data_IF_505655541993
#
_entry.id   IF_505655541993
#
_cell.length_a   1.000
_cell.length_b   1.000
_cell.length_c   1.000
_cell.angle_alpha   90.00
_cell.angle_beta   90.00
_cell.angle_gamma   90.00
#
_symmetry.space_group_name_H-M   'P 1'
#
loop_
_entity.id
_entity.type
_entity.pdbx_description
1 polymer ?
#
# COMPACT_ATOMS: atom_id res chain seq x y z
N UNK A 1 -37.19 4.97 -18.99
CA UNK A 1 -38.77 4.97 -17.89
C UNK A 1 -39.30 6.33 -18.03
N UNK A 2 -38.95 7.64 -17.94
CA UNK A 2 -39.64 8.76 -18.38
C UNK A 2 -40.50 8.71 -19.59
N UNK A 3 -39.94 8.24 -21.19
CA UNK A 3 -40.91 7.81 -22.34
C UNK A 3 -41.17 6.31 -22.38
N UNK A 4 -40.85 5.49 -21.09
CA UNK A 4 -42.70 4.44 -20.60
C UNK A 4 -43.51 5.10 -20.19
N UNK A 5 -43.32 6.30 -19.74
CA UNK A 5 -45.01 6.73 -18.64
C UNK A 5 -44.60 6.72 -17.40
N UNK A 6 -43.48 6.81 -17.27
CA UNK A 6 -43.29 6.17 -15.48
C UNK A 6 -43.08 8.25 -15.35
N UNK A 7 -43.79 8.56 -14.41
CA UNK A 7 -43.79 10.08 -13.89
C UNK A 7 -42.67 9.95 -12.79
N UNK A 8 -41.44 11.16 -13.60
CA UNK A 8 -40.42 11.18 -12.25
C UNK A 8 -40.33 12.50 -11.84
N UNK A 9 -41.82 13.71 -11.39
CA UNK A 9 -41.75 14.89 -11.08
C UNK A 9 -41.67 15.66 -12.01
N UNK A 10 -41.96 16.48 -11.32
CA UNK A 10 -42.19 18.03 -12.72
C UNK A 10 -41.08 18.44 -13.51
N UNK A 11 -40.69 18.91 -14.68
CA UNK A 11 -39.68 19.34 -14.80
C UNK A 11 -38.59 20.21 -14.24
N UNK A 12 -39.15 20.88 -13.82
CA UNK A 12 -37.83 21.95 -12.66
C UNK A 12 -37.65 21.49 -11.73
N UNK A 13 -37.99 19.90 -11.15
CA UNK A 13 -37.86 19.59 -9.83
C UNK A 13 -36.50 18.20 -10.33
N UNK A 14 -36.02 18.07 -12.13
CA UNK A 14 -35.43 17.40 -11.82
C UNK A 14 -33.78 18.20 -12.10
N UNK A 15 -33.12 17.62 -11.71
CA UNK A 15 -31.74 17.86 -11.74
C UNK A 15 -31.47 17.76 -13.62
N UNK A 16 -30.95 18.82 -14.10
CA UNK A 16 -30.35 19.59 -15.31
C UNK A 16 -29.18 19.19 -15.18
N UNK A 17 -28.08 19.50 -16.46
CA UNK A 17 -27.36 19.22 -17.09
C UNK A 17 -26.24 19.83 -16.39
N UNK A 18 -24.86 19.18 -16.13
CA UNK A 18 -23.87 19.79 -15.06
C UNK A 18 -22.75 19.20 -15.72
N UNK A 19 -21.53 19.96 -15.22
CA UNK A 19 -20.17 19.58 -15.80
C UNK A 19 -19.53 18.19 -16.13
N UNK A 20 -20.31 17.74 -15.31
CA UNK A 20 -19.79 15.80 -15.45
C UNK A 20 -20.72 15.38 -15.83
N UNK A 21 -22.27 15.56 -16.39
CA UNK A 21 -23.06 15.10 -17.31
C UNK A 21 -23.98 16.12 -18.19
N UNK A 22 -23.49 16.66 -19.03
CA UNK A 22 -24.03 17.58 -20.10
C UNK A 22 -24.98 17.71 -20.67
N UNK A 23 -26.57 16.47 -20.26
CA UNK A 23 -27.48 15.95 -20.16
C UNK A 23 -28.88 16.07 -19.07
N UNK A 24 -27.41 16.12 -17.79
CA UNK A 24 -28.56 15.70 -16.79
C UNK A 24 -28.85 15.19 -15.95
N UNK A 25 -28.94 14.81 -14.79
CA UNK A 25 -28.62 13.63 -13.85
C UNK A 25 -29.89 12.60 -13.99
N UNK A 26 -31.00 13.36 -14.25
CA UNK A 26 -32.43 12.58 -14.18
C UNK A 26 -32.65 12.54 -12.49
N UNK A 27 -32.56 13.09 -11.77
CA UNK A 27 -32.94 12.85 -10.20
C UNK A 27 -33.97 14.10 -10.14
N UNK A 28 -34.83 13.46 -9.51
CA UNK A 28 -35.64 14.64 -8.51
C UNK A 28 -34.88 15.12 -7.17
N UNK A 29 -34.78 16.52 -7.22
CA UNK A 29 -33.81 17.18 -6.87
C UNK A 29 -34.31 17.27 -4.82
N UNK A 30 -35.40 17.56 -4.63
CA UNK A 30 -36.43 17.55 -3.67
C UNK A 30 -35.38 15.94 -2.72
N UNK A 31 -35.79 15.01 -3.34
CA UNK A 31 -36.07 13.70 -3.10
C UNK A 31 -34.26 13.30 -2.45
N UNK A 32 -33.32 14.01 -3.70
CA UNK A 32 -31.93 13.34 -3.60
C UNK A 32 -31.60 14.17 -2.38
N UNK A 33 -32.01 15.67 -2.08
CA UNK A 33 -31.70 16.38 -0.93
C UNK A 33 -32.02 15.59 0.52
N UNK A 34 -33.04 14.97 0.22
CA UNK A 34 -33.42 14.19 1.80
C UNK A 34 -33.43 13.05 1.78
N UNK A 35 -32.68 12.61 0.83
CA UNK A 35 -31.71 11.25 0.77
C UNK A 35 -30.04 11.59 1.10
N UNK A 36 -29.64 12.95 1.05
CA UNK A 36 -28.55 13.33 1.58
C UNK A 36 -28.63 13.57 3.21
N UNK A 37 -29.54 14.39 3.61
CA UNK A 37 -29.74 14.53 4.78
C UNK A 37 -30.21 13.76 5.92
N UNK A 38 -30.80 12.48 5.16
CA UNK A 38 -31.30 11.46 5.95
C UNK A 38 -29.43 10.39 6.22
N UNK A 39 -28.36 10.46 5.34
CA UNK A 39 -26.79 10.34 5.43
C UNK A 39 -26.30 10.97 6.43
N UNK A 40 -26.68 12.21 6.38
CA UNK A 40 -25.81 13.58 7.11
C UNK A 40 -26.36 13.50 8.66
N UNK A 41 -27.02 12.63 9.39
CA UNK A 41 -27.62 12.84 9.98
C UNK A 41 -27.16 11.47 11.10
N UNK A 42 -27.03 10.69 10.14
CA UNK A 42 -25.68 9.78 10.62
C UNK A 42 -24.62 9.58 10.45
N UNK A 43 -23.89 10.67 10.29
CA UNK A 43 -22.64 11.14 10.23
C UNK A 43 -21.87 10.93 8.72
N UNK A 44 -22.80 9.93 7.48
CA UNK A 44 -21.81 9.96 6.45
C UNK A 44 -22.48 10.82 5.42
N UNK A 45 -22.25 10.25 3.87
CA UNK A 45 -22.74 11.01 2.71
C UNK A 45 -23.21 9.53 1.50
N UNK A 46 -22.83 10.31 0.19
CA UNK A 46 -22.72 9.42 -0.83
C UNK A 46 -21.80 8.29 -1.13
N UNK A 47 -20.35 9.23 -0.75
CA UNK A 47 -19.30 8.73 -1.05
C UNK A 47 -18.69 7.98 0.18
N UNK A 48 -18.87 8.35 1.49
CA UNK A 48 -18.74 7.76 2.74
C UNK A 48 -20.19 7.29 3.51
N UNK A 49 -20.54 6.70 3.36
CA UNK A 49 -22.08 5.87 3.60
C UNK A 49 -21.49 6.02 5.39
N UNK A 50 -22.54 6.07 6.01
CA UNK A 50 -22.87 5.58 7.60
C UNK A 50 -23.19 4.12 7.77
N UNK A 51 -22.77 3.60 8.79
CA UNK A 51 -23.13 2.62 9.55
C UNK A 51 -24.07 3.09 10.08
N UNK A 52 -25.23 2.51 9.48
CA UNK A 52 -26.48 2.84 10.22
C UNK A 52 -26.73 1.96 11.57
N UNK A 53 -27.75 2.19 12.86
CA UNK A 53 -28.10 1.26 13.80
C UNK A 53 -29.17 0.51 12.98
N UNK A 54 -29.43 -0.49 13.78
CA UNK A 54 -30.65 -1.71 12.88
C UNK A 54 -31.68 -1.08 12.96
N UNK A 55 -32.65 -0.31 13.90
CA UNK A 55 -33.40 0.54 13.45
C UNK A 55 -33.67 1.77 12.93
N UNK A 56 -32.63 2.31 12.62
CA UNK A 56 -32.56 3.31 12.06
C UNK A 56 -33.52 4.12 10.73
N UNK A 57 -34.50 3.51 10.27
CA UNK A 57 -35.24 3.95 9.60
C UNK A 57 -36.75 4.42 10.17
N UNK A 58 -36.86 4.15 11.73
CA UNK A 58 -37.44 4.52 12.59
C UNK A 58 -37.09 5.29 13.49
N UNK A 59 -35.93 6.09 13.47
CA UNK A 59 -35.03 6.53 14.15
C UNK A 59 -35.67 8.13 14.55
N UNK A 60 -36.55 8.31 15.77
CA UNK A 60 -36.85 9.87 15.70
C UNK A 60 -36.46 11.02 15.30
N UNK A 61 -34.91 10.73 14.80
CA UNK A 61 -33.62 11.90 14.54
C UNK A 61 -34.59 12.21 13.05
N UNK A 62 -35.06 10.93 11.98
CA UNK A 62 -36.08 11.26 10.81
C UNK A 62 -37.36 11.85 10.98
N UNK A 63 -38.19 11.97 11.98
CA UNK A 63 -39.46 12.48 11.95
C UNK A 63 -39.70 14.07 10.98
N UNK A 64 -39.28 14.83 10.97
CA UNK A 64 -39.16 16.10 10.48
C UNK A 64 -39.37 15.67 8.93
N UNK A 65 -37.98 14.78 8.46
CA UNK A 65 -37.47 14.06 6.84
C UNK A 65 -39.24 13.20 6.33
N UNK A 66 -39.70 12.60 7.29
CA UNK A 66 -40.83 11.39 7.11
C UNK A 66 -41.63 12.63 6.66
N UNK A 67 -41.93 13.85 7.11
CA UNK A 67 -43.16 14.93 7.04
C UNK A 67 -42.85 15.63 5.88
N UNK A 68 -41.69 15.92 5.55
CA UNK A 68 -41.62 16.63 4.21
C UNK A 68 -41.36 15.93 3.49
N UNK A 69 -40.94 14.41 3.44
CA UNK A 69 -40.92 13.16 2.29
C UNK A 69 -42.69 13.36 1.99
N UNK A 70 -43.57 13.02 2.87
CA UNK A 70 -44.85 13.40 2.99
C UNK A 70 -45.18 14.21 2.09
N UNK A 71 -45.26 15.45 2.36
CA UNK A 71 -45.21 16.80 1.27
C UNK A 71 -45.20 16.62 -0.21
N UNK A 72 -43.88 16.13 -0.13
CA UNK A 72 -43.12 16.59 -1.72
C UNK A 72 -44.01 15.01 -2.47
N UNK A 73 -44.15 14.20 -1.86
CA UNK A 73 -45.03 12.58 -2.66
C UNK A 73 -46.31 13.29 -2.81
N UNK A 74 -47.20 13.78 -1.86
CA UNK A 74 -48.21 14.55 -1.99
C UNK A 74 -48.61 15.40 -3.22
N UNK A 75 -47.58 16.39 -3.17
CA UNK A 75 -47.19 17.51 -4.08
C UNK A 75 -46.97 17.55 -5.43
N UNK A 76 -45.93 16.30 -5.70
CA UNK A 76 -45.57 16.48 -6.67
C UNK A 76 -46.12 14.50 -7.82
N UNK A 77 -46.82 13.79 -6.67
CA UNK A 77 -46.63 12.20 -6.81
C UNK A 77 -48.70 11.86 -6.61
N UNK A 78 -49.05 12.34 -6.31
CA UNK A 78 -50.36 11.82 -5.45
C UNK A 78 -51.43 11.65 -6.91
N UNK A 79 -51.62 12.21 -8.00
CA UNK A 79 -52.45 12.07 -8.95
C UNK A 79 -52.05 11.57 -10.14
N UNK A 80 -50.55 10.94 -10.08
CA UNK A 80 -50.03 10.05 -10.96
C UNK A 80 -50.43 8.88 -10.55
N UNK A 81 -50.68 8.02 -11.60
CA UNK A 81 -50.98 6.33 -11.55
C UNK A 81 -49.81 5.64 -11.55
N UNK A 82 -48.89 6.09 -12.03
CA UNK A 82 -47.38 5.19 -12.22
C UNK A 82 -46.10 6.42 -11.88
N UNK A 83 -45.88 6.02 -10.89
CA UNK A 83 -44.43 7.32 -10.63
C UNK A 83 -43.11 6.62 -10.26
N UNK A 84 -42.27 7.20 -10.06
CA UNK A 84 -41.09 6.51 -9.03
C UNK A 84 -40.16 8.11 -9.43
N UNK A 85 -38.63 8.01 -8.88
CA UNK A 85 -37.75 8.33 -9.30
C UNK A 85 -36.15 7.96 -9.17
N UNK A 86 -35.39 8.74 -9.61
CA UNK A 86 -33.95 8.10 -9.66
C UNK A 86 -33.10 8.72 -8.91
N UNK A 87 -32.06 7.86 -7.85
CA UNK A 87 -31.46 8.63 -7.27
C UNK A 87 -30.39 7.62 -6.62
N UNK A 88 -29.06 7.72 -7.20
CA UNK A 88 -28.30 6.84 -6.58
C UNK A 88 -28.06 6.56 -5.16
N UNK A 89 -28.47 7.43 -4.45
CA UNK A 89 -28.00 7.09 -3.07
C UNK A 89 -29.38 6.61 -2.66
N UNK A 90 -30.43 6.51 -2.91
CA UNK A 90 -31.45 5.69 -2.66
C UNK A 90 -31.65 4.31 -2.07
N UNK A 91 -30.11 3.85 -3.26
CA UNK A 91 -30.22 2.33 -2.43
C UNK A 91 -29.88 2.32 -1.13
N UNK A 92 -29.32 3.13 -0.51
CA UNK A 92 -28.46 3.22 0.84
C UNK A 92 -29.87 3.78 2.13
N UNK A 93 -30.97 4.22 0.88
CA UNK A 93 -32.09 4.76 2.04
C UNK A 93 -33.11 4.35 1.74
N UNK A 94 -33.47 3.31 1.18
CA UNK A 94 -34.74 2.45 0.71
C UNK A 94 -35.29 2.14 2.05
N UNK A 95 -34.48 1.66 3.13
CA UNK A 95 -35.92 1.29 4.22
C UNK A 95 -36.32 2.52 4.87
N UNK A 96 -35.61 3.41 4.79
CA UNK A 96 -36.78 4.89 5.15
C UNK A 96 -38.02 5.22 4.09
N UNK A 97 -37.77 4.59 2.96
CA UNK A 97 -38.64 4.79 1.81
C UNK A 97 -39.58 3.74 2.27
N UNK A 98 -39.26 2.52 2.33
CA UNK A 98 -40.55 1.35 2.56
C UNK A 98 -41.04 1.92 3.72
N UNK A 99 -40.71 2.39 4.72
CA UNK A 99 -41.71 2.36 5.84
C UNK A 99 -42.44 3.48 5.78
N UNK A 100 -42.26 4.58 4.48
CA UNK A 100 -43.14 5.67 4.16
C UNK A 100 -44.33 5.26 3.49
N UNK A 101 -43.33 4.49 1.80
CA UNK A 101 -44.39 4.55 1.01
C UNK A 101 -44.98 2.52 0.82
N UNK A 102 -44.23 2.12 1.50
CA UNK A 102 -44.60 0.61 1.76
C UNK A 102 -44.22 -0.38 0.34
N UNK A 103 -44.65 -0.54 -0.10
CA UNK A 103 -44.91 -1.56 -1.80
C UNK A 103 -44.18 -0.75 -2.80
N UNK A 104 -42.94 -1.38 -2.99
CA UNK A 104 -42.02 -0.32 -4.46
C UNK A 104 -41.93 -1.29 -5.26
N UNK A 105 -41.46 -1.17 -6.46
CA UNK A 105 -40.85 -1.76 -7.88
C UNK A 105 -39.25 -1.54 -7.67
N UNK A 106 -38.29 -2.14 -8.22
CA UNK A 106 -36.85 -1.35 -7.91
C UNK A 106 -36.45 -2.24 -9.22
N UNK A 107 -35.72 -0.52 -9.95
CA UNK A 107 -34.93 -0.92 -11.30
C UNK A 107 -33.34 -0.84 -10.60
N UNK A 108 -32.68 -1.76 -11.00
CA UNK A 108 -31.51 -1.45 -9.94
C UNK A 108 -30.64 -1.10 -11.61
N UNK A 109 -29.92 -0.49 -11.55
CA UNK A 109 -28.98 -0.03 -12.90
C UNK A 109 -27.13 -0.91 -12.28
N UNK A 110 -26.97 -1.75 -12.69
CA UNK A 110 -25.22 -2.16 -12.47
C UNK A 110 -24.92 -1.73 -14.11
N UNK A 111 -23.79 -1.43 -13.52
CA UNK A 111 -22.29 -1.66 -14.43
C UNK A 111 -20.64 -2.43 -14.01
N UNK A 112 -19.92 -2.37 -15.14
CA UNK A 112 -19.16 -3.39 -14.76
C UNK A 112 -18.27 -2.36 -13.77
N UNK A 113 -17.64 -2.74 -12.34
CA UNK A 113 -17.01 -2.46 -11.54
C UNK A 113 -16.19 -1.56 -11.92
N UNK A 114 -15.40 -2.31 -13.07
CA UNK A 114 -13.73 -1.75 -13.93
C UNK A 114 -14.46 -0.17 -14.52
N UNK A 115 -15.09 0.09 -15.00
CA UNK A 115 -15.83 0.98 -15.91
C UNK A 115 -16.14 2.13 -14.68
N UNK A 116 -16.84 1.70 -13.27
CA UNK A 116 -17.67 2.81 -12.67
C UNK A 116 -16.03 3.08 -11.66
N UNK A 117 -14.68 2.31 -11.07
CA UNK A 117 -13.75 2.54 -10.93
C UNK A 117 -12.89 3.37 -11.47
N UNK A 118 -12.88 3.45 -13.09
CA UNK A 118 -12.06 4.05 -13.77
C UNK A 118 -12.99 5.87 -13.67
N UNK A 119 -14.32 6.14 -13.75
CA UNK A 119 -15.33 6.78 -13.79
C UNK A 119 -15.00 7.58 -12.59
N UNK A 120 -14.79 6.65 -11.50
CA UNK A 120 -15.02 7.74 -9.72
C UNK A 120 -13.46 8.23 -9.92
N UNK A 121 -12.15 7.49 -10.66
CA UNK A 121 -10.96 7.75 -10.46
C UNK A 121 -11.02 9.50 -11.78
N UNK A 122 -11.62 9.40 -12.50
CA UNK A 122 -11.70 10.44 -13.27
C UNK A 122 -12.37 11.88 -12.94
N UNK A 123 -13.40 12.12 -12.42
CA UNK A 123 -14.23 12.57 -12.21
C UNK A 123 -13.63 13.60 -10.24
N UNK A 124 -13.58 12.19 -10.15
CA UNK A 124 -13.77 12.68 -8.18
C UNK A 124 -12.15 13.02 -7.37
N UNK A 125 -11.33 11.77 -8.37
CA UNK A 125 -9.92 11.64 -7.75
C UNK A 125 -9.61 11.05 -7.03
N UNK A 126 -11.32 9.91 -6.68
CA UNK A 126 -10.79 8.92 -6.33
C UNK A 126 -10.38 7.39 -6.21
N UNK A 127 -9.08 6.81 -5.34
CA UNK A 127 -8.29 5.91 -5.27
C UNK A 127 -9.44 4.78 -5.87
N UNK A 128 -8.56 3.57 -6.52
CA UNK A 128 -9.56 2.47 -6.75
C UNK A 128 -9.85 1.85 -5.77
N UNK A 129 -9.30 1.69 -4.69
CA UNK A 129 -9.51 1.09 -3.76
C UNK A 129 -11.18 1.44 -3.12
N UNK A 130 -11.31 2.99 -3.15
CA UNK A 130 -11.97 3.70 -2.27
C UNK A 130 -13.32 3.55 -3.42
N UNK A 131 -13.01 3.54 -4.77
CA UNK A 131 -14.64 3.59 -5.97
C UNK A 131 -14.77 2.02 -6.14
N UNK A 132 -13.99 1.04 -5.54
CA UNK A 132 -14.68 -0.14 -5.32
C UNK A 132 -15.47 -0.66 -4.42
N UNK A 133 -15.07 0.07 -2.94
CA UNK A 133 -15.65 -0.54 -1.85
C UNK A 133 -16.97 0.49 -1.92
N UNK A 134 -16.77 1.76 -2.58
CA UNK A 134 -18.12 2.21 -2.75
C UNK A 134 -19.32 1.56 -4.08
N UNK A 135 -18.81 1.06 -4.60
CA UNK A 135 -19.11 0.42 -6.07
C UNK A 135 -19.75 -1.01 -4.58
N UNK A 136 -19.04 -1.51 -3.88
CA UNK A 136 -20.05 -3.19 -3.46
C UNK A 136 -21.06 -2.68 -2.65
N UNK A 137 -20.38 -1.04 -1.92
CA UNK A 137 -21.24 -0.80 -1.06
C UNK A 137 -22.68 -0.69 -1.54
N UNK A 138 -22.77 0.26 -2.49
CA UNK A 138 -23.91 0.63 -3.29
C UNK A 138 -24.63 -1.24 -3.59
N UNK A 139 -23.92 -1.24 -4.07
CA UNK A 139 -24.69 -2.83 -4.23
C UNK A 139 -24.91 -3.58 -3.59
N UNK A 140 -24.24 -3.85 -2.27
CA UNK A 140 -24.79 -5.12 -1.63
C UNK A 140 -25.66 -3.97 -0.81
N UNK A 141 -25.97 -3.12 -0.37
CA UNK A 141 -26.90 -2.17 0.27
C UNK A 141 -28.62 -2.38 -0.55
N UNK A 142 -28.01 -2.24 -2.19
CA UNK A 142 -29.57 -2.27 -2.71
C UNK A 142 -29.90 -3.70 -2.81
N UNK A 143 -28.75 -4.65 -2.84
CA UNK A 143 -29.59 -5.91 -2.91
C UNK A 143 -30.10 -5.92 -1.15
N UNK A 144 -29.65 -5.67 -0.33
CA UNK A 144 -30.08 -6.28 1.29
C UNK A 144 -31.63 -5.30 1.28
N UNK A 145 -31.46 -4.12 0.96
CA UNK A 145 -32.82 -3.59 1.39
C UNK A 145 -34.13 -3.68 0.12
N UNK A 146 -33.77 -4.46 -0.73
CA UNK A 146 -34.68 -5.15 -1.59
C UNK A 146 -34.76 -7.06 -1.67
N UNK A 147 -34.58 -6.95 -0.90
CA UNK A 147 -34.92 -8.64 -0.55
C UNK A 147 -36.39 -8.81 -0.91
N UNK A 148 -36.53 -9.52 -1.47
CA UNK A 148 -38.42 -10.47 -1.44
C UNK A 148 -39.02 -9.19 -2.08
N UNK A 149 -38.34 -8.57 -2.46
CA UNK A 149 -39.26 -7.56 -2.88
C UNK A 149 -39.32 -7.69 -5.41
N UNK A 150 -40.11 -6.88 -5.62
CA UNK A 150 -39.91 -6.65 -7.44
C UNK A 150 -38.90 -6.16 -7.70
N UNK A 151 -37.74 -6.93 -8.12
CA UNK A 151 -36.34 -6.18 -8.69
C UNK A 151 -35.99 -6.43 -9.70
N UNK A 152 -35.99 -5.77 -11.11
CA UNK A 152 -35.11 -6.01 -11.85
C UNK A 152 -33.67 -5.41 -11.97
N UNK A 153 -32.78 -5.95 -12.98
CA UNK A 153 -31.60 -5.27 -13.14
C UNK A 153 -31.17 -5.13 -14.29
N UNK A 154 -30.87 -4.24 -14.76
CA UNK A 154 -30.48 -3.53 -15.56
C UNK A 154 -28.88 -3.27 -15.69
N UNK A 155 -28.41 -4.13 -16.88
CA UNK A 155 -26.92 -3.72 -16.71
C UNK A 155 -26.99 -2.50 -17.75
N UNK A 156 -25.97 -1.64 -17.55
CA UNK A 156 -25.52 -0.78 -18.80
C UNK A 156 -25.31 -1.49 -19.86
N UNK A 157 -24.31 -1.83 -20.13
CA UNK A 157 -23.59 -2.88 -21.04
C UNK A 157 -24.48 -3.77 -21.90
N UNK A 158 -25.70 -4.25 -21.36
CA UNK A 158 -26.82 -5.17 -22.21
C UNK A 158 -27.56 -3.92 -22.78
N UNK A 159 -28.00 -2.46 -22.51
CA UNK A 159 -28.49 -1.33 -22.31
C UNK A 159 -27.86 -0.73 -23.86
N UNK A 160 -26.71 -0.81 -23.79
CA UNK A 160 -25.75 0.00 -25.49
C UNK A 160 -25.69 -1.23 -25.79
N UNK A 161 -25.71 -2.56 -25.60
CA UNK A 161 -25.00 -3.49 -26.71
C UNK A 161 -26.79 -3.97 -27.52
N UNK A 162 -28.11 -4.34 -27.10
CA UNK A 162 -29.30 -4.03 -27.41
C UNK A 162 -30.51 -3.49 -26.70
N UNK A 163 -30.18 -2.02 -26.54
CA UNK A 163 -31.34 -1.45 -25.83
C UNK A 163 -32.66 -1.48 -26.12
N UNK A 164 -33.35 -1.89 -27.07
CA UNK A 164 -34.61 -2.78 -27.44
C UNK A 164 -34.97 -3.69 -26.86
N UNK A 165 -33.93 -4.47 -26.69
CA UNK A 165 -34.55 -5.54 -25.52
C UNK A 165 -34.90 -4.54 -24.26
N UNK A 166 -33.39 -4.00 -23.82
CA UNK A 166 -33.50 -3.78 -22.64
C UNK A 166 -35.06 -2.79 -21.84
N UNK A 167 -35.11 -2.15 -23.20
CA UNK A 167 -36.45 -1.42 -22.88
C UNK A 167 -37.80 -2.55 -23.40
N UNK A 168 -38.08 -3.31 -24.26
CA UNK A 168 -39.20 -4.19 -23.80
C UNK A 168 -39.28 -4.68 -22.53
N UNK A 169 -38.23 -5.39 -21.90
CA UNK A 169 -38.11 -6.22 -20.43
C UNK A 169 -38.69 -5.09 -19.49
N UNK A 170 -37.91 -3.64 -19.50
CA UNK A 170 -38.19 -2.80 -18.80
C UNK A 170 -39.66 -1.75 -18.57
N UNK A 171 -40.31 -2.24 -20.29
CA UNK A 171 -41.57 -1.65 -20.04
C UNK A 171 -42.88 -2.85 -19.90
N UNK A 172 -42.24 -4.30 -20.04
CA UNK A 172 -43.11 -5.34 -18.99
C UNK A 172 -43.10 -5.28 -17.46
N UNK A 173 -41.48 -4.61 -17.10
CA UNK A 173 -41.34 -4.95 -15.58
C UNK A 173 -42.39 -3.73 -14.52
N UNK A 174 -42.56 -2.92 -15.47
CA UNK A 174 -43.18 -1.45 -14.95
C UNK A 174 -44.65 -2.11 -15.17
N UNK A 175 -45.19 -2.59 -15.87
CA UNK A 175 -46.81 -3.10 -16.04
C UNK A 175 -47.03 -2.30 -17.76
N UNK A 176 -46.26 -1.96 -18.57
CA UNK A 176 -46.69 -0.98 -19.76
C UNK A 176 -45.72 -1.72 -20.96
N UNK A 177 -46.16 -2.82 -21.16
CA UNK A 177 -45.48 -3.85 -22.41
C UNK A 177 -45.65 -3.42 -23.48
N UNK A 178 -46.77 -2.69 -24.02
CA UNK A 178 -47.17 -2.39 -24.83
C UNK A 178 -46.04 -0.41 -25.61
N UNK A 179 -45.89 0.40 -24.31
CA UNK A 179 -44.85 1.02 -24.40
C UNK A 179 -43.22 0.21 -25.32
N UNK A 180 -42.96 -0.77 -24.67
CA UNK A 180 -42.10 -1.52 -25.55
C UNK A 180 -41.84 -1.47 -26.85
N UNK A 181 -43.16 -1.39 -27.58
CA UNK A 181 -43.24 -1.51 -29.21
C UNK A 181 -43.48 -0.58 -29.77
N UNK A 182 -43.53 0.58 -28.62
CA UNK A 182 -44.01 2.28 -29.22
C UNK A 182 -43.04 2.64 -30.02
N UNK A 183 -43.18 2.27 -31.86
CA UNK A 183 -42.44 3.65 -32.68
C UNK A 183 -41.80 4.69 -32.31
N UNK A 184 -42.49 5.96 -31.46
CA UNK A 184 -42.44 6.83 -31.01
C UNK A 184 -41.20 6.83 -30.03
N UNK A 185 -41.43 5.89 -29.15
CA UNK A 185 -40.51 5.42 -27.97
C UNK A 185 -39.26 5.16 -27.89
N UNK A 186 -39.37 4.50 -29.29
CA UNK A 186 -38.07 3.54 -29.95
C UNK A 186 -37.49 5.24 -30.72
N UNK A 187 -38.17 5.61 -31.26
CA UNK A 187 -37.33 6.63 -32.10
C UNK A 187 -36.59 7.59 -31.03
N UNK A 188 -37.14 7.90 -29.99
CA UNK A 188 -36.66 8.78 -28.93
C UNK A 188 -35.80 8.33 -28.21
N UNK A 189 -35.63 6.85 -27.63
CA UNK A 189 -34.21 5.94 -27.07
C UNK A 189 -33.50 6.67 -28.07
N UNK A 190 -33.27 5.78 -29.84
CA UNK A 190 -31.94 5.65 -30.49
C UNK A 190 -32.06 6.95 -30.44
N UNK A 191 -32.33 8.31 -30.78
CA UNK A 191 -32.11 9.78 -30.77
C UNK A 191 -31.19 10.08 -29.69
N UNK A 192 -31.58 9.46 -28.61
CA UNK A 192 -31.10 10.28 -27.40
C UNK A 192 -29.90 9.16 -26.89
N UNK A 193 -29.61 8.05 -27.47
CA UNK A 193 -28.39 6.95 -27.26
C UNK A 193 -27.18 7.34 -28.48
N UNK A 194 -27.57 7.79 -29.83
CA UNK A 194 -26.89 7.97 -30.91
C UNK A 194 -26.37 9.24 -30.80
N UNK A 195 -26.83 9.99 -29.22
CA UNK A 195 -25.98 11.98 -28.75
C UNK A 195 -24.81 10.86 -27.80
N UNK A 196 -25.50 10.44 -27.05
CA UNK A 196 -24.42 9.89 -25.82
C UNK A 196 -23.30 8.80 -26.39
N UNK A 197 -22.34 9.71 -27.41
CA UNK A 197 -21.54 8.41 -27.66
C UNK A 197 -20.74 7.43 -26.44
N UNK A 198 -20.85 6.13 -26.89
CA UNK A 198 -20.69 5.17 -26.06
C UNK A 198 -19.01 4.87 -25.48
N UNK A 199 -18.36 5.80 -24.95
CA UNK A 199 -17.12 5.97 -25.12
C UNK A 199 -16.31 4.68 -24.35
N UNK A 200 -16.76 3.87 -22.88
CA UNK A 200 -16.41 2.71 -22.72
C UNK A 200 -17.37 1.56 -22.27
N UNK A 201 -17.05 0.81 -23.41
CA UNK A 201 -17.16 -0.62 -22.95
C UNK A 201 -16.30 -1.52 -22.55
N UNK A 202 -16.41 -2.25 -21.29
CA UNK A 202 -15.79 -2.80 -20.49
C UNK A 202 -16.01 -4.28 -20.24
N UNK A 203 -15.31 -5.00 -20.88
CA UNK A 203 -15.91 -6.64 -21.44
C UNK A 203 -15.64 -7.45 -20.11
N UNK A 204 -15.74 -8.75 -20.00
CA UNK A 204 -15.75 -9.51 -18.97
C UNK A 204 -14.32 -10.39 -19.06
N UNK A 205 -13.47 -10.25 -20.27
CA UNK A 205 -12.08 -10.32 -20.04
C UNK A 205 -11.46 -9.28 -19.49
N UNK A 206 -11.74 -7.95 -19.74
CA UNK A 206 -11.21 -6.56 -18.84
C UNK A 206 -11.35 -6.92 -17.91
N UNK A 207 -13.02 -7.41 -16.83
CA UNK A 207 -12.71 -7.31 -15.66
C UNK A 207 -12.16 -8.61 -15.23
N UNK A 208 -11.99 -9.78 -15.79
CA UNK A 208 -10.99 -11.09 -15.57
C UNK A 208 -10.08 -10.68 -15.36
N UNK A 209 -9.06 -10.06 -16.18
CA UNK A 209 -7.88 -8.64 -16.11
C UNK A 209 -7.40 -7.76 -15.34
N UNK A 210 -8.16 -7.00 -15.07
CA UNK A 210 -7.92 -6.16 -14.21
C UNK A 210 -7.44 -6.38 -12.58
N UNK A 211 -6.55 -5.56 -12.38
CA UNK A 211 -6.19 -6.11 -10.89
C UNK A 211 -5.82 -5.08 -9.72
N UNK A 212 -6.92 -4.22 -10.23
CA UNK A 212 -7.15 -3.05 -9.44
C UNK A 212 -8.77 -3.82 -8.78
N UNK A 213 -9.30 -4.54 -9.48
CA UNK A 213 -10.97 -5.19 -9.05
C UNK A 213 -10.62 -6.15 -7.99
N UNK A 214 -10.75 -6.20 -6.81
CA UNK A 214 -10.61 -7.65 -6.15
C UNK A 214 -11.89 -9.15 -6.79
N UNK A 215 -11.13 -10.21 -6.11
CA UNK A 215 -11.77 -11.34 -6.69
C UNK A 215 -13.20 -10.97 -6.26
N UNK A 216 -13.35 -10.54 -5.19
CA UNK A 216 -15.04 -10.52 -4.65
C UNK A 216 -15.98 -10.17 -5.12
N UNK A 217 -15.15 -8.37 -5.49
CA UNK A 217 -16.17 -7.62 -6.58
C UNK A 217 -16.46 -8.43 -7.81
N UNK A 218 -15.14 -8.64 -8.49
CA UNK A 218 -15.65 -9.74 -9.37
C UNK A 218 -16.80 -11.12 -9.96
N UNK A 219 -16.58 -11.38 -8.50
CA UNK A 219 -17.66 -12.91 -7.99
C UNK A 219 -18.72 -12.41 -8.12
N UNK A 220 -19.45 -11.32 -7.38
CA UNK A 220 -20.28 -10.51 -6.74
C UNK A 220 -20.97 -10.27 -8.56
N UNK A 221 -20.47 -9.35 -9.32
CA UNK A 221 -20.61 -8.88 -10.75
C UNK A 221 -21.10 -10.36 -11.61
N UNK A 222 -20.17 -10.91 -11.43
CA UNK A 222 -20.63 -12.79 -12.42
C UNK A 222 -22.10 -13.01 -12.09
N UNK A 223 -22.02 -13.20 -10.74
CA UNK A 223 -23.34 -13.59 -10.37
C UNK A 223 -24.78 -12.53 -10.35
N UNK A 224 -24.56 -11.43 -10.05
CA UNK A 224 -25.43 -10.88 -10.88
C UNK A 224 -25.68 -10.85 -12.57
N UNK A 225 -24.42 -10.85 -12.86
CA UNK A 225 -24.70 -11.06 -14.61
C UNK A 225 -25.95 -12.30 -15.02
N UNK A 226 -24.75 -13.41 -14.20
CA UNK A 226 -25.54 -14.97 -13.85
C UNK A 226 -27.28 -15.10 -13.73
N UNK A 227 -27.50 -13.96 -12.50
CA UNK A 227 -28.87 -13.91 -12.69
C UNK A 227 -30.01 -13.68 -13.05
N UNK A 228 -29.49 -12.69 -14.13
CA UNK A 228 -30.27 -11.47 -15.20
C UNK A 228 -30.76 -12.06 -16.23
N UNK A 229 -29.47 -12.97 -16.67
CA UNK A 229 -29.76 -13.84 -17.91
C UNK A 229 -30.94 -14.99 -18.02
N UNK A 230 -30.87 -15.51 -16.18
CA UNK A 230 -32.05 -16.64 -16.02
C UNK A 230 -33.47 -16.77 -16.08
N UNK A 231 -33.04 -14.90 -15.77
CA UNK A 231 -34.59 -14.46 -15.25
C UNK A 231 -35.42 -14.78 -16.91
N UNK A 232 -36.64 -15.35 -16.89
CA UNK A 232 -37.55 -15.46 -17.81
C UNK A 232 -38.27 -14.01 -18.42
N UNK A 233 -38.50 -14.78 -19.94
CA UNK A 233 -39.47 -13.78 -20.24
C UNK A 233 -40.92 -12.84 -19.65
N UNK A 234 -41.22 -12.06 -19.74
CA UNK A 234 -41.98 -11.30 -18.58
C UNK A 234 -43.32 -11.56 -18.23
N UNK A 235 -44.02 -12.86 -19.09
CA UNK A 235 -45.38 -12.77 -19.15
C UNK A 235 -46.09 -13.68 -17.67
N UNK A 236 -45.12 -13.48 -16.67
CA UNK A 236 -45.82 -14.89 -15.45
C UNK A 236 -44.95 -13.48 -14.42
N UNK A 237 -44.85 -12.29 -14.59
CA UNK A 237 -44.23 -11.51 -13.93
C UNK A 237 -45.54 -10.88 -13.04
N UNK A 238 -45.87 -11.78 -11.76
CA UNK A 238 -46.18 -10.67 -10.95
C UNK A 238 -46.41 -10.87 -9.57
N UNK A 239 -45.63 -12.44 -9.29
CA UNK A 239 -45.33 -13.43 -7.92
C UNK A 239 -44.06 -13.61 -8.08
N UNK A 240 -43.27 -13.38 -7.15
CA UNK A 240 -42.22 -13.35 -6.65
C UNK A 240 -42.15 -15.17 -6.23
N UNK A 241 -42.32 -16.26 -7.72
CA UNK A 241 -41.78 -17.27 -7.25
C UNK A 241 -40.93 -17.96 -5.98
N UNK A 242 -41.29 -19.29 -5.08
CA UNK A 242 -40.41 -19.90 -4.29
C UNK A 242 -38.60 -19.61 -4.87
N UNK A 243 -38.62 -20.33 -6.04
CA UNK A 243 -37.57 -20.40 -6.69
C UNK A 243 -36.53 -18.66 -6.90
N UNK A 244 -37.48 -18.16 -7.18
CA UNK A 244 -36.89 -16.68 -7.08
C UNK A 244 -36.81 -15.79 -6.08
N UNK A 245 -37.46 -16.20 -4.94
CA UNK A 245 -36.63 -15.97 -3.77
C UNK A 245 -35.27 -16.39 -3.19
N UNK A 246 -35.49 -17.78 -3.35
CA UNK A 246 -34.10 -18.84 -2.98
C UNK A 246 -33.01 -17.74 -3.85
N UNK A 247 -32.94 -17.49 -4.82
CA UNK A 247 -31.51 -16.97 -5.73
C UNK A 247 -31.44 -15.64 -5.44
N UNK A 248 -32.40 -14.93 -4.80
CA UNK A 248 -32.39 -13.33 -4.49
C UNK A 248 -31.97 -13.37 -3.24
N UNK A 249 -31.98 -13.92 -2.27
CA UNK A 249 -31.83 -14.51 -0.88
C UNK A 249 -29.81 -15.13 -1.47
N UNK A 250 -30.12 -15.60 -2.01
CA UNK A 250 -28.42 -16.60 -2.30
C UNK A 250 -27.75 -14.87 -2.69
N UNK A 251 -28.17 -14.25 -3.71
CA UNK A 251 -27.53 -12.88 -4.23
C UNK A 251 -27.44 -11.86 -2.81
N UNK A 252 -27.67 -11.71 -1.85
CA UNK A 252 -28.01 -11.29 -1.03
C UNK A 252 -26.79 -11.55 0.06
N UNK A 253 -27.03 -12.78 0.50
CA UNK A 253 -25.52 -13.00 0.82
C UNK A 253 -23.91 -13.36 0.23
N UNK A 254 -24.58 -13.60 -1.10
CA UNK A 254 -23.16 -12.92 -2.01
C UNK A 254 -22.63 -11.67 -1.67
N UNK A 255 -23.38 -10.78 -1.88
CA UNK A 255 -23.31 -9.15 -1.58
C UNK A 255 -22.32 -9.38 -0.49
N UNK A 256 -23.51 -9.32 0.78
CA UNK A 256 -22.74 -9.75 2.28
C UNK A 256 -21.37 -10.35 2.39
N UNK A 257 -21.27 -11.08 1.85
CA UNK A 257 -19.64 -11.89 1.60
C UNK A 257 -18.82 -11.23 0.97
N UNK A 258 -18.91 -10.67 -0.06
CA UNK A 258 -18.18 -9.62 -1.27
C UNK A 258 -18.06 -8.74 -0.61
N UNK A 259 -18.64 -7.76 0.47
CA UNK A 259 -18.14 -6.48 1.18
C UNK A 259 -17.47 -6.73 2.73
N UNK A 260 -17.26 -8.02 3.04
CA UNK A 260 -16.89 -8.40 3.97
C UNK A 260 -15.32 -9.13 3.98
N UNK A 261 -15.31 -9.70 2.69
CA UNK A 261 -14.06 -10.26 1.94
C UNK A 261 -13.28 -9.08 1.55
N UNK A 262 -13.95 -7.76 1.18
CA UNK A 262 -13.09 -6.92 0.75
C UNK A 262 -12.62 -6.25 1.87
N UNK A 263 -13.39 -5.55 2.69
CA UNK A 263 -12.62 -5.23 4.42
C UNK A 263 -11.61 -5.23 4.86
N UNK A 264 -11.40 -6.87 4.78
CA UNK A 264 -10.89 -7.77 5.22
C UNK A 264 -9.80 -7.75 4.60
N UNK A 265 -9.72 -7.62 3.24
CA UNK A 265 -8.58 -7.84 2.85
C UNK A 265 -7.64 -6.99 2.24
N UNK A 266 -8.35 -5.52 2.60
CA UNK A 266 -7.56 -4.61 2.81
C UNK A 266 -7.47 -3.80 3.91
N UNK A 267 -7.66 -4.21 5.02
CA UNK A 267 -7.24 -4.69 6.37
C UNK A 267 -5.99 -5.34 6.62
N UNK A 268 -5.37 -6.24 6.18
CA UNK A 268 -4.44 -6.93 5.30
C UNK A 268 -2.97 -6.54 5.07
N UNK A 269 -3.95 -6.13 3.99
CA UNK A 269 -2.85 -5.49 3.11
C UNK A 269 -2.89 -3.70 4.01
N UNK A 270 -3.32 -3.44 4.28
CA UNK A 270 -3.06 -2.13 5.16
C UNK A 270 -2.02 -2.51 6.64
N UNK A 271 -2.02 -3.54 6.89
CA UNK A 271 -1.38 -3.86 8.13
C UNK A 271 0.03 -4.59 7.83
N UNK A 272 0.10 -5.56 6.32
CA UNK A 272 1.15 -5.61 5.61
C UNK A 272 2.17 -4.29 5.28
N UNK A 273 1.85 -2.83 4.76
CA UNK A 273 2.38 -2.20 4.60
C UNK A 273 2.84 -1.71 5.49
N UNK A 274 2.36 -1.54 6.81
CA UNK A 274 2.71 -1.18 8.21
C UNK A 274 3.75 -1.87 8.25
N UNK A 275 3.52 -2.98 8.79
CA UNK A 275 5.02 -3.70 9.13
C UNK A 275 6.06 -4.07 7.98
N UNK A 276 6.06 -3.58 6.51
CA UNK A 276 6.82 -3.39 5.85
C UNK A 276 7.74 -1.86 6.45
N UNK A 277 7.25 -0.78 6.68
CA UNK A 277 7.79 0.05 6.67
C UNK A 277 8.88 0.17 8.15
N UNK A 278 7.99 -0.31 9.45
CA UNK A 278 8.37 -1.00 10.21
C UNK A 278 9.88 -1.64 9.95
N UNK A 279 10.39 -2.89 9.21
CA UNK A 279 10.91 -3.46 9.01
C UNK A 279 12.14 -2.87 8.67
N UNK A 280 11.64 -1.74 7.22
CA UNK A 280 12.64 -1.00 6.85
C UNK A 280 13.22 0.33 7.55
N UNK A 281 12.33 0.31 8.65
CA UNK A 281 13.27 1.63 9.88
C UNK A 281 14.00 0.91 10.34
N UNK A 282 14.26 -0.37 11.35
CA UNK A 282 14.79 -1.23 11.95
C UNK A 282 15.75 -2.06 11.16
N UNK A 283 15.88 -1.88 9.84
CA UNK A 283 16.80 -2.66 8.71
C UNK A 283 17.81 -1.21 9.15
N UNK A 284 17.38 -0.25 8.42
CA UNK A 284 18.52 1.17 9.36
C UNK A 284 18.62 1.26 10.10
N UNK A 285 18.31 1.02 11.28
CA UNK A 285 18.80 0.83 12.54
C UNK A 285 19.98 0.19 12.63
N UNK A 286 19.69 -1.35 12.41
CA UNK A 286 20.63 -2.29 12.02
C UNK A 286 21.93 -1.93 11.43
N UNK A 287 21.56 -1.58 10.28
CA UNK A 287 22.43 -1.15 9.53
C UNK A 287 23.60 0.42 10.42
N UNK A 288 23.22 1.07 11.00
CA UNK A 288 23.91 1.82 11.46
C UNK A 288 24.39 1.49 12.94
N UNK A 289 24.13 0.62 13.55
CA UNK A 289 24.54 -0.33 14.63
C UNK A 289 25.91 -0.98 14.06
N UNK A 290 25.84 -1.75 13.01
CA UNK A 290 26.88 -2.40 12.50
C UNK A 290 27.81 -1.51 12.17
N UNK A 291 27.42 -0.42 11.21
CA UNK A 291 28.56 0.89 11.06
C UNK A 291 29.52 1.06 12.44
N UNK A 292 28.61 1.57 13.15
CA UNK A 292 28.73 2.22 14.83
C UNK A 292 30.17 1.02 15.14
N UNK A 293 29.62 -0.35 15.18
CA UNK A 293 30.65 -1.03 15.16
C UNK A 293 31.80 -1.04 14.60
N UNK A 294 31.82 -1.42 13.63
CA UNK A 294 32.90 -1.46 12.52
C UNK A 294 33.98 -0.42 12.81
N UNK A 295 33.78 0.79 13.16
CA UNK A 295 34.01 2.46 13.36
C UNK A 295 34.55 2.16 14.74
N UNK A 296 34.42 1.50 15.50
CA UNK A 296 35.22 1.29 17.03
C UNK A 296 35.38 -0.08 16.77
N UNK A 297 35.73 -0.89 15.89
CA UNK A 297 36.72 -1.93 16.10
C UNK A 297 38.19 -1.31 15.18
N UNK A 298 37.50 -0.66 14.16
CA UNK A 298 38.91 -0.39 13.42
C UNK A 298 39.76 1.07 14.39
N UNK A 299 38.73 2.05 15.18
CA UNK A 299 39.71 2.91 16.42
C UNK A 299 40.36 2.08 17.00
N UNK A 300 40.10 0.97 17.47
CA UNK A 300 40.63 0.01 18.36
C UNK A 300 42.03 -0.97 17.75
N UNK A 301 41.93 -0.99 16.74
CA UNK A 301 42.88 -1.31 15.69
C UNK A 301 44.18 0.09 15.39
N UNK A 302 43.46 1.23 15.24
CA UNK A 302 44.46 1.65 15.01
C UNK A 302 44.96 2.56 16.72
N UNK A 303 44.43 2.32 17.47
CA UNK A 303 44.85 2.66 18.80
C UNK A 303 46.02 1.45 19.38
N UNK A 304 45.83 0.38 18.88
CA UNK A 304 46.57 -0.77 19.02
C UNK A 304 47.91 -0.49 18.14
N UNK A 305 47.77 0.01 16.90
CA UNK A 305 49.09 0.34 15.98
C UNK A 305 50.01 1.34 16.35
N UNK A 306 49.00 2.48 17.23
CA UNK A 306 49.69 3.68 17.75
C UNK A 306 50.72 3.09 19.07
N UNK A 307 49.86 2.20 19.76
CA UNK A 307 50.82 1.67 20.72
C UNK A 307 52.20 1.26 20.29
N UNK A 308 52.02 0.27 19.40
CA UNK A 308 53.21 -0.17 19.06
C UNK A 308 54.10 0.47 18.40
N UNK A 309 53.79 1.14 17.70
CA UNK A 309 54.69 2.32 16.73
C UNK A 309 55.56 3.25 18.15
N UNK A 310 54.62 3.21 19.48
CA UNK A 310 55.54 4.35 19.92
C UNK A 310 56.38 3.02 21.08
N UNK A 311 56.02 2.01 21.27
CA UNK A 311 57.13 1.19 22.35
C UNK A 311 57.88 1.13 20.73
N UNK A 312 57.84 0.63 19.71
CA UNK A 312 59.43 0.43 18.56
C UNK A 312 60.40 2.07 18.56
N UNK A 313 59.42 3.25 18.54
CA UNK A 313 60.08 4.50 19.01
C UNK A 313 61.25 4.47 19.95
N UNK A 314 60.98 4.51 20.92
CA UNK A 314 61.64 3.76 22.32
C UNK A 314 62.52 2.82 21.93
N UNK A 315 62.82 1.69 22.01
CA UNK A 315 63.56 0.20 21.48
C UNK A 315 64.62 1.09 20.51
N UNK A 316 64.18 1.56 19.36
CA UNK A 316 65.25 2.64 18.28
C UNK A 316 65.92 3.62 19.09
N UNK A 317 65.13 4.45 19.58
CA UNK A 317 65.67 5.41 20.84
C UNK A 317 66.75 4.87 21.78
N UNK A 318 66.63 3.69 22.38
CA UNK A 318 67.60 3.47 22.97
C UNK A 318 69.03 2.64 21.96
N UNK A 319 68.49 1.86 21.31
CA UNK A 319 69.68 1.63 19.92
C UNK A 319 70.17 2.98 19.58
N UNK A 320 69.85 3.57 19.58
CA UNK A 320 70.62 5.11 19.25
C UNK A 320 71.54 4.96 19.64
N UNK A 321 70.90 5.34 21.55
CA UNK A 321 71.86 5.66 22.46
C UNK A 321 73.40 4.60 22.56
N UNK A 322 72.94 3.45 22.29
CA UNK A 322 73.77 1.82 22.46
C UNK A 322 74.71 2.07 21.97
N UNK A 323 74.37 2.32 20.30
CA UNK A 323 75.35 2.62 19.00
C UNK A 323 76.21 3.58 19.27
N UNK A 324 75.64 5.06 19.62
CA UNK A 324 77.17 6.07 20.43
C UNK A 324 77.93 5.51 21.37
N UNK A 325 77.04 4.79 22.61
CA UNK A 325 77.99 4.49 23.10
C UNK A 325 79.35 3.95 22.41
N UNK A 326 78.74 2.63 21.99
CA UNK A 326 79.48 1.35 20.99
C UNK A 326 80.95 2.76 20.03
N UNK A 327 80.37 3.55 19.36
CA UNK A 327 81.28 4.33 18.47
C UNK A 327 82.28 4.87 19.51
N UNK A 328 81.79 5.27 20.27
CA UNK A 328 82.36 6.21 21.45
C UNK A 328 84.06 5.19 22.11
N UNK A 329 83.18 4.19 22.26
CA UNK A 329 83.98 3.32 23.11
C UNK A 329 85.60 2.75 21.40
N UNK A 330 84.70 2.39 20.57
CA UNK A 330 85.40 2.13 19.05
C UNK A 330 86.62 3.36 18.95
N UNK A 331 86.10 4.46 18.84
CA UNK A 331 87.11 5.36 19.02
C UNK A 331 87.88 5.95 19.71
N UNK A 332 88.13 5.68 21.63
CA UNK A 332 88.45 5.40 22.52
C UNK A 332 89.79 4.51 22.48
N UNK A 333 89.12 2.84 22.10
CA UNK A 333 90.17 1.76 21.31
C UNK A 333 91.39 2.47 20.17
N UNK A 334 90.71 3.05 19.08
CA UNK A 334 91.45 3.54 18.24
C UNK A 334 92.35 4.86 18.97
N UNK A 335 92.37 5.64 19.21
CA UNK A 335 93.18 6.53 20.05
C UNK A 335 94.25 5.79 21.05
N UNK A 336 93.68 4.72 22.10
CA UNK A 336 94.67 4.36 22.79
C UNK A 336 95.95 3.82 21.70
N UNK A 337 95.20 2.76 20.67
CA UNK A 337 96.22 2.45 19.32
C UNK A 337 97.29 2.87 19.51
N UNK A 338 96.60 4.55 18.51
CA UNK A 338 97.40 5.47 18.12
C UNK A 338 98.54 5.95 18.78
N UNK A 339 98.25 6.02 20.63
CA UNK A 339 98.97 6.66 21.54
C UNK A 339 100.33 6.31 21.62
N UNK A 340 101.70 6.90 22.03
CA UNK A 340 102.86 7.05 22.24
C UNK A 340 103.31 5.70 23.52
N UNK A 341 101.90 5.72 24.42
CA UNK A 341 102.53 4.51 25.07
C UNK A 341 101.86 3.06 24.82
N UNK A 342 101.11 2.89 24.38
CA UNK A 342 100.77 1.88 23.53
C UNK A 342 102.33 1.50 22.38
N UNK A 343 102.38 2.36 21.38
CA UNK A 343 103.51 1.89 20.33
C UNK A 343 105.05 1.55 21.46
N UNK A 344 104.92 2.51 22.80
CA UNK A 344 106.10 2.18 23.55
C UNK A 344 105.68 0.72 24.03
N UNK A 345 104.67 0.25 24.59
CA UNK A 345 104.93 -1.48 25.15
C UNK A 345 105.14 -2.27 24.18
N UNK A 346 104.18 -1.82 23.04
CA UNK A 346 104.12 -2.83 21.80
C UNK A 346 105.56 -3.21 21.59
N UNK A 347 106.37 -2.06 21.51
CA UNK A 347 107.86 -1.90 20.89
C UNK A 347 108.60 -2.80 22.06
N UNK A 348 108.30 -2.46 23.81
CA UNK A 348 108.89 -3.36 24.36
C UNK A 348 108.53 -4.84 24.63
N UNK A 349 107.52 -5.09 24.46
CA UNK A 349 107.03 -6.45 24.37
C UNK A 349 107.65 -6.96 23.32
N UNK A 350 107.96 -6.41 21.54
CA UNK A 350 108.66 -6.81 20.64
C UNK A 350 110.23 -7.29 21.16
N UNK A 351 110.70 -6.12 22.05
CA UNK A 351 111.99 -5.94 22.35
C UNK A 351 112.57 -7.46 23.24
N UNK A 352 111.59 -7.22 24.35
CA UNK A 352 111.50 -8.43 24.98
C UNK A 352 111.38 -10.19 24.64
N UNK A 353 110.17 -10.01 23.58
CA UNK A 353 110.87 -11.15 22.71
C UNK A 353 111.45 -11.66 21.99
N UNK A 354 112.36 -10.45 21.57
CA UNK A 354 113.60 -10.70 20.75
C UNK A 354 114.72 -10.94 21.45
N UNK A 355 115.04 -10.60 22.90
CA UNK A 355 116.08 -10.56 23.91
C UNK A 355 115.85 -11.89 24.68
N UNK A 356 115.26 -12.67 24.49
CA UNK A 356 114.59 -13.87 25.64
C UNK A 356 114.45 -14.83 24.21
N UNK A 357 115.89 -16.02 24.28
CA UNK A 357 116.25 -17.08 23.56
C UNK A 357 114.74 -18.27 23.85
N UNK A 358 114.13 -19.15 22.56
CA UNK A 358 113.83 -19.81 22.74
C UNK A 358 113.68 -21.13 23.73
N UNK A 359 112.77 -21.67 24.35
CA UNK A 359 113.57 -22.94 25.44
C UNK A 359 113.99 -22.60 26.64
N UNK A 360 114.28 -21.36 27.19
CA UNK A 360 114.48 -20.51 28.54
C UNK A 360 112.90 -20.70 29.57
N UNK A 361 113.81 -21.12 30.89
CA UNK A 361 112.92 -20.91 31.75
C UNK A 361 111.72 -19.88 32.39
N UNK A 362 112.54 -18.64 32.13
CA UNK A 362 112.09 -16.69 32.20
C UNK A 362 111.37 -16.81 30.78
N UNK A 363 111.15 -17.65 29.73
CA UNK A 363 110.59 -16.88 28.17
C UNK A 363 109.40 -18.07 28.76
N UNK A 364 109.20 -19.16 29.56
CA UNK A 364 108.62 -19.93 29.77
C UNK A 364 107.06 -19.29 30.95
N UNK A 365 107.87 -18.60 32.09
CA UNK A 365 107.00 -17.98 32.90
C UNK A 365 106.59 -16.88 32.31
N UNK A 366 107.46 -15.96 31.16
CA UNK A 366 106.55 -15.10 30.65
C UNK A 366 105.65 -15.23 29.91
N UNK A 367 105.62 -16.33 28.91
CA UNK A 367 104.33 -16.40 28.53
C UNK A 367 103.22 -17.34 28.81
N UNK A 368 103.58 -17.72 30.00
CA UNK A 368 102.36 -17.94 31.59
C UNK A 368 102.07 -16.68 31.88
N UNK A 369 102.44 -16.10 32.32
CA UNK A 369 101.84 -14.34 32.59
C UNK A 369 101.04 -13.95 31.34
N UNK A 370 101.87 -13.70 30.52
CA UNK A 370 100.96 -13.05 29.65
C UNK A 370 99.55 -14.08 29.29
N UNK A 371 99.51 -15.18 29.20
CA UNK A 371 98.16 -15.71 29.00
C UNK A 371 97.09 -15.74 30.03
N UNK A 372 97.48 -15.39 31.35
CA UNK A 372 96.99 -15.02 32.54
C UNK A 372 96.25 -13.77 32.24
N UNK A 373 96.87 -12.85 31.65
CA UNK A 373 96.78 -11.79 31.57
C UNK A 373 95.49 -11.53 30.15
N UNK A 374 95.80 -12.42 29.38
CA UNK A 374 94.97 -12.24 27.94
C UNK A 374 93.34 -13.17 28.37
N UNK A 375 93.78 -14.09 29.15
CA UNK A 375 92.76 -14.64 30.23
C UNK A 375 91.58 -13.84 30.84
N UNK A 376 91.95 -13.08 31.81
CA UNK A 376 91.45 -12.10 32.16
C UNK A 376 91.00 -10.88 31.59
N UNK A 377 91.39 -10.36 30.51
CA UNK A 377 90.79 -9.94 29.57
C UNK A 377 89.91 -10.38 28.43
N UNK A 378 89.67 -11.24 28.52
CA UNK A 378 88.78 -12.44 27.73
C UNK A 378 87.26 -12.56 28.58
N UNK A 379 87.81 -12.78 29.88
CA UNK A 379 86.91 -12.69 31.10
C UNK A 379 85.66 -11.28 31.25
N UNK A 380 86.27 -10.02 31.25
CA UNK A 380 86.07 -9.08 31.41
C UNK A 380 85.42 -8.14 30.55
N UNK A 381 85.70 -8.77 29.12
CA UNK A 381 84.76 -8.62 27.76
C UNK A 381 83.64 -9.65 28.01
N UNK A 382 83.35 -10.24 28.68
CA UNK A 382 82.39 -10.92 28.72
C UNK A 382 81.52 -10.80 29.21
N UNK A 383 81.62 -9.90 30.65
CA UNK A 383 80.62 -9.53 31.63
C UNK A 383 80.09 -8.02 31.60
N UNK A 384 80.67 -7.29 30.72
CA UNK A 384 80.66 -5.81 30.14
C UNK A 384 79.15 -6.49 28.71
#
# INVERSE_FOLDING_TARGET
MNLLGVHLGAHQAISGAGEDNPRGHWEHNPLALLNDEILNRFGGRWDEPPAFPPSWPRDPRLADLREKARQILAADFATEPLWGWKDPRTCLTIPFWQDLIGSLRYVMCVRNPCAVVASLGRRNGMSSVNAERLWLTHVQSSLAHTSGQPRMFVFYEDVIDDWALALRRLAAFIGRPEQGEDPRVHASVSEFLEKDLCHHRMSMEDLAGDRRISFATKGLYVALRGHARRAAPVNEAFELDRASRSVQKALDLIGIGALETWDRTVAVAAERDTLARENLTQAAVIAALRDEQRRRADAGILGEKATALSEMRSVIAERDVQAREHDAALRALQEIHASSAWRLVTLSRRLIVGFLPAGTRRRRVFNAVLRRIAQRADAGLRTA
#
